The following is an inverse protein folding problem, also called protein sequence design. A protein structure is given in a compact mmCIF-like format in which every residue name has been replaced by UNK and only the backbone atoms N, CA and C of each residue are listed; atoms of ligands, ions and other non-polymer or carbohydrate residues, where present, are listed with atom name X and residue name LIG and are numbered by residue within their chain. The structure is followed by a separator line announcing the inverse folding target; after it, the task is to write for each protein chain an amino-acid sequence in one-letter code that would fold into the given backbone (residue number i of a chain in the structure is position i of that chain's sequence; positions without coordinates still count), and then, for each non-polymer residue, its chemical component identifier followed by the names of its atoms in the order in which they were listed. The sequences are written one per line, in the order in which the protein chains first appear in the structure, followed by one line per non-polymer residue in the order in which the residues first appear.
data_IF_002431654076
#
_entry.id   IF_002431654076
#
_cell.length_a   1.000
_cell.length_b   1.000
_cell.length_c   1.000
_cell.angle_alpha   90.00
_cell.angle_beta   90.00
_cell.angle_gamma   90.00
#
_symmetry.space_group_name_H-M   'P 1'
#
loop_
_entity.id
_entity.type
_entity.pdbx_description
1 polymer ?
2 non-polymer ?
3 non-polymer ?
4 water ?
#
# COMPACT_ATOMS: atom_id res chain seq x y z
N UNK A 4 -12.91 23.44 -5.84
CA UNK A 4 -13.31 23.29 -4.46
C UNK A 4 -12.07 23.27 -3.58
N UNK A 5 -12.30 23.46 -2.29
CA UNK A 5 -11.26 23.35 -1.31
C UNK A 5 -11.55 21.99 -0.83
N UNK A 6 -10.62 21.07 -1.03
CA UNK A 6 -10.81 19.68 -0.67
C UNK A 6 -9.98 19.38 0.56
N UNK A 7 -10.57 18.71 1.54
CA UNK A 7 -9.82 18.26 2.71
C UNK A 7 -9.75 16.75 2.65
N UNK A 8 -8.54 16.19 2.57
CA UNK A 8 -8.41 14.75 2.68
C UNK A 8 -7.69 14.41 3.97
N UNK A 9 -8.37 13.64 4.82
CA UNK A 9 -7.87 13.24 6.12
C UNK A 9 -7.28 11.85 6.02
N UNK A 10 -6.05 11.69 6.47
CA UNK A 10 -5.37 10.41 6.43
C UNK A 10 -4.59 10.22 7.72
N UNK A 11 -4.36 8.95 8.06
CA UNK A 11 -3.66 8.56 9.28
C UNK A 11 -2.16 8.77 9.13
N UNK A 12 -1.38 8.69 10.21
CA UNK A 12 0.11 8.68 10.09
C UNK A 12 0.72 7.30 9.83
N UNK A 13 0.64 6.88 8.55
CA UNK A 13 1.27 5.65 8.08
C UNK A 13 1.66 5.84 6.63
N UNK A 14 2.90 5.43 6.30
CA UNK A 14 3.42 5.63 4.95
C UNK A 14 2.60 4.88 3.92
N UNK A 15 2.17 3.66 4.25
CA UNK A 15 1.44 2.85 3.28
C UNK A 15 0.18 3.52 2.78
N UNK A 16 -0.51 4.25 3.67
CA UNK A 16 -1.79 4.86 3.30
C UNK A 16 -1.62 6.17 2.54
N UNK A 17 -0.47 6.83 2.68
CA UNK A 17 -0.32 8.19 2.17
C UNK A 17 0.24 8.22 0.74
N UNK A 18 1.07 7.25 0.35
CA UNK A 18 1.60 7.28 -1.01
C UNK A 18 0.50 7.24 -2.07
N UNK A 19 -0.44 6.28 -1.99
CA UNK A 19 -1.52 6.28 -2.98
C UNK A 19 -2.26 7.61 -3.02
N UNK A 20 -2.38 8.25 -1.88
CA UNK A 20 -3.04 9.55 -1.80
C UNK A 20 -2.22 10.65 -2.48
N UNK A 21 -0.88 10.62 -2.39
CA UNK A 21 -0.09 11.76 -2.86
C UNK A 21 -0.33 12.01 -4.34
N UNK A 22 -0.19 10.97 -5.16
CA UNK A 22 -0.36 11.11 -6.59
C UNK A 22 -1.74 11.64 -6.93
N UNK A 23 -2.73 11.33 -6.10
CA UNK A 23 -4.07 11.91 -6.27
C UNK A 23 -4.04 13.40 -5.96
N UNK A 24 -3.39 13.78 -4.86
CA UNK A 24 -3.23 15.21 -4.55
C UNK A 24 -2.55 15.93 -5.70
N UNK A 25 -1.48 15.33 -6.24
CA UNK A 25 -0.81 15.92 -7.39
C UNK A 25 -1.78 16.11 -8.55
N UNK A 26 -2.57 15.11 -8.86
CA UNK A 26 -3.47 15.27 -9.98
C UNK A 26 -4.50 16.30 -9.70
N UNK A 27 -4.97 16.36 -8.48
CA UNK A 27 -6.04 17.29 -8.18
C UNK A 27 -5.62 18.74 -8.44
N UNK A 28 -4.51 19.18 -7.84
CA UNK A 28 -4.06 20.56 -8.02
C UNK A 28 -3.80 20.87 -9.49
N UNK A 29 -3.38 19.86 -10.26
CA UNK A 29 -3.32 20.02 -11.71
C UNK A 29 -4.69 20.32 -12.28
N UNK A 30 -5.73 19.67 -11.73
CA UNK A 30 -7.10 19.99 -12.14
C UNK A 30 -7.55 21.34 -11.58
N UNK A 31 -6.95 21.79 -10.47
CA UNK A 31 -7.19 23.15 -10.01
C UNK A 31 -7.56 23.33 -8.55
N UNK A 32 -8.22 22.34 -7.95
CA UNK A 32 -8.73 22.44 -6.60
C UNK A 32 -7.59 22.55 -5.59
N UNK A 33 -7.93 22.80 -4.32
CA UNK A 33 -6.92 22.92 -3.29
C UNK A 33 -7.27 22.06 -2.08
N UNK A 34 -6.24 21.44 -1.53
CA UNK A 34 -6.35 20.43 -0.49
C UNK A 34 -5.76 21.00 0.78
N UNK A 35 -6.40 20.63 1.86
CA UNK A 35 -5.86 20.83 3.16
C UNK A 35 -5.61 19.36 3.45
N UNK A 36 -4.37 18.98 3.70
CA UNK A 36 -4.12 17.59 3.93
C UNK A 36 -3.64 17.39 5.33
N UNK A 37 -4.56 16.99 6.19
CA UNK A 37 -4.20 16.77 7.56
C UNK A 37 -3.27 15.60 7.64
N UNK A 38 -2.19 15.77 8.39
CA UNK A 38 -1.15 14.77 8.58
C UNK A 38 -0.25 15.11 9.76
N UNK A 39 0.53 14.13 10.20
CA UNK A 39 1.48 14.27 11.29
C UNK A 39 2.65 14.98 10.59
N UNK A 40 3.40 15.78 11.36
CA UNK A 40 4.49 16.57 10.80
C UNK A 40 5.48 15.67 10.09
N UNK A 41 5.87 14.58 10.72
CA UNK A 41 6.75 13.67 10.01
C UNK A 41 6.33 13.51 8.55
N UNK A 42 5.02 13.45 8.29
CA UNK A 42 4.51 13.19 6.95
C UNK A 42 4.26 14.44 6.13
N UNK A 43 4.45 15.61 6.71
CA UNK A 43 4.14 16.88 6.08
C UNK A 43 4.95 17.16 4.81
N UNK A 44 6.27 16.96 4.79
CA UNK A 44 7.03 17.35 3.58
C UNK A 44 6.62 16.64 2.31
N UNK A 45 6.29 15.34 2.39
CA UNK A 45 5.87 14.62 1.20
C UNK A 45 4.61 15.22 0.60
N UNK A 46 3.70 15.71 1.44
CA UNK A 46 2.45 16.33 0.98
C UNK A 46 2.77 17.51 0.08
N UNK A 47 3.66 18.38 0.55
CA UNK A 47 3.97 19.64 -0.13
C UNK A 47 4.34 19.43 -1.59
N UNK A 48 5.27 18.50 -1.85
CA UNK A 48 5.85 18.32 -3.17
C UNK A 48 4.81 18.24 -4.27
N UNK A 49 3.77 17.43 -4.06
CA UNK A 49 2.74 17.25 -5.07
C UNK A 49 1.75 18.40 -5.12
N UNK A 50 2.01 19.49 -4.41
CA UNK A 50 1.06 20.57 -4.28
C UNK A 50 0.17 20.34 -3.07
N UNK A 51 -0.92 21.11 -2.99
CA UNK A 51 -1.85 21.02 -1.86
C UNK A 51 -1.27 21.60 -0.59
N UNK A 52 -2.01 21.80 0.50
CA UNK A 52 -1.42 22.39 1.73
C UNK A 52 -1.86 21.52 2.86
N UNK A 53 -0.96 20.87 3.58
CA UNK A 53 -1.45 20.02 4.65
C UNK A 53 -0.90 20.54 5.94
N UNK A 54 -1.80 20.71 6.85
CA UNK A 54 -1.39 21.26 8.09
C UNK A 54 -1.20 20.24 9.16
N UNK A 55 0.03 20.08 9.59
CA UNK A 55 0.56 18.95 10.36
C UNK A 55 0.04 18.32 11.68
N UNK A 56 -0.58 19.02 12.61
CA UNK A 56 -0.90 18.34 13.86
C UNK A 56 0.06 18.43 15.01
N UNK A 72 2.02 4.70 16.47
CA UNK A 72 3.20 4.01 16.98
C UNK A 72 3.21 2.58 16.52
N UNK A 73 3.58 1.68 17.44
CA UNK A 73 3.64 0.26 17.14
C UNK A 73 2.26 -0.32 17.25
N UNK A 74 1.95 -1.21 16.33
CA UNK A 74 0.64 -1.84 16.26
C UNK A 74 0.46 -3.25 16.80
N UNK A 75 1.39 -3.74 17.60
CA UNK A 75 1.28 -5.10 18.13
C UNK A 75 -0.01 -5.35 18.92
N UNK A 76 -0.51 -4.36 19.66
CA UNK A 76 -1.73 -4.53 20.47
C UNK A 76 -2.98 -4.88 19.64
N UNK A 77 -3.81 -5.81 20.15
CA UNK A 77 -5.04 -6.38 19.57
C UNK A 77 -6.27 -5.49 19.28
N UNK A 78 -6.67 -4.59 20.18
CA UNK A 78 -7.85 -3.75 19.89
C UNK A 78 -7.75 -2.32 20.45
N UNK A 79 -8.84 -1.56 20.26
CA UNK A 79 -9.00 -0.19 20.74
C UNK A 79 -8.06 0.92 20.27
N UNK A 80 -7.71 0.91 18.99
CA UNK A 80 -6.86 1.95 18.45
C UNK A 80 -7.57 3.24 18.10
N UNK A 81 -8.86 3.22 17.88
CA UNK A 81 -9.47 4.46 17.42
C UNK A 81 -9.39 5.69 18.33
N UNK A 82 -9.67 5.48 19.60
CA UNK A 82 -9.77 6.65 20.44
C UNK A 82 -8.64 7.51 20.06
N UNK A 83 -7.47 6.94 19.96
CA UNK A 83 -6.43 7.85 19.49
C UNK A 83 -6.88 8.62 18.26
N UNK A 84 -7.59 7.95 17.35
CA UNK A 84 -8.15 8.65 16.20
C UNK A 84 -9.23 9.63 16.64
N UNK A 85 -10.01 9.28 17.67
CA UNK A 85 -10.88 10.28 18.27
C UNK A 85 -10.10 11.41 18.93
N UNK A 86 -8.83 11.20 19.27
CA UNK A 86 -8.08 12.32 19.83
C UNK A 86 -7.62 13.27 18.74
N UNK A 87 -7.35 12.76 17.55
CA UNK A 87 -7.00 13.63 16.46
C UNK A 87 -8.22 14.32 15.88
N UNK A 88 -9.43 13.82 16.17
CA UNK A 88 -10.64 14.46 15.67
C UNK A 88 -10.74 15.89 16.18
N UNK A 89 -10.64 16.15 17.50
CA UNK A 89 -10.61 17.56 17.93
C UNK A 89 -9.39 18.30 17.45
N UNK A 90 -8.21 17.70 17.58
CA UNK A 90 -6.99 18.38 17.17
C UNK A 90 -7.10 18.82 15.72
N UNK A 91 -7.56 17.94 14.84
CA UNK A 91 -7.77 18.34 13.45
C UNK A 91 -8.95 19.30 13.32
N UNK A 92 -9.99 19.11 14.15
CA UNK A 92 -11.19 19.95 14.02
C UNK A 92 -10.99 21.36 14.54
N UNK A 93 -9.81 21.73 15.03
CA UNK A 93 -9.58 23.11 15.40
C UNK A 93 -9.63 24.03 14.17
N UNK A 94 -9.22 23.52 13.02
CA UNK A 94 -9.22 24.31 11.80
C UNK A 94 -10.53 24.21 11.10
N UNK A 95 -11.45 23.57 11.77
CA UNK A 95 -12.72 23.29 11.14
C UNK A 95 -13.32 24.56 10.68
N UNK A 96 -13.33 25.50 11.60
CA UNK A 96 -13.89 26.81 11.32
C UNK A 96 -13.19 27.71 10.29
N UNK A 97 -11.88 27.79 10.34
CA UNK A 97 -11.19 28.76 9.50
C UNK A 97 -11.37 28.61 8.00
N UNK A 98 -11.25 27.40 7.50
CA UNK A 98 -11.45 27.06 6.08
C UNK A 98 -12.35 25.84 6.16
N UNK A 99 -13.38 25.75 5.34
CA UNK A 99 -14.26 24.59 5.47
C UNK A 99 -14.40 23.82 4.19
N UNK A 100 -14.56 22.50 4.31
CA UNK A 100 -14.63 21.67 3.10
C UNK A 100 -15.95 21.76 2.36
N UNK A 101 -15.81 21.44 1.07
CA UNK A 101 -16.92 21.23 0.18
C UNK A 101 -16.89 19.74 -0.16
N UNK A 102 -15.72 19.09 -0.03
CA UNK A 102 -15.59 17.65 -0.07
C UNK A 102 -14.42 17.25 0.78
N UNK A 103 -14.63 16.24 1.63
CA UNK A 103 -13.59 15.66 2.45
C UNK A 103 -13.40 14.21 2.05
N UNK A 104 -12.16 13.78 1.91
CA UNK A 104 -11.84 12.43 1.55
C UNK A 104 -11.09 11.86 2.69
N UNK A 105 -11.47 10.69 3.17
CA UNK A 105 -10.81 10.10 4.33
C UNK A 105 -10.35 8.68 4.02
N UNK A 106 -9.10 8.39 4.41
CA UNK A 106 -8.63 7.02 4.40
C UNK A 106 -9.53 6.19 5.31
N UNK A 107 -9.84 4.97 4.88
CA UNK A 107 -10.84 4.17 5.59
C UNK A 107 -10.42 3.89 7.02
N UNK A 108 -9.14 3.90 7.28
CA UNK A 108 -8.73 3.68 8.62
C UNK A 108 -8.82 4.91 9.46
N UNK A 109 -8.76 6.06 8.85
CA UNK A 109 -8.81 7.25 9.62
C UNK A 109 -10.23 7.55 9.87
N UNK A 110 -10.71 7.07 10.98
CA UNK A 110 -12.08 7.22 11.40
C UNK A 110 -12.50 8.63 11.64
N UNK A 111 -11.57 9.41 12.15
CA UNK A 111 -11.85 10.77 12.53
C UNK A 111 -12.40 11.62 11.41
N UNK A 112 -11.89 11.44 10.21
CA UNK A 112 -12.39 12.20 9.11
C UNK A 112 -13.85 11.93 8.92
N UNK A 113 -14.36 10.73 9.11
CA UNK A 113 -15.80 10.69 8.90
C UNK A 113 -16.56 11.41 9.98
N UNK A 114 -16.25 11.10 11.23
CA UNK A 114 -16.98 11.76 12.32
C UNK A 114 -17.10 13.26 12.08
N UNK A 115 -15.96 13.93 11.98
CA UNK A 115 -15.88 15.30 11.50
C UNK A 115 -16.77 15.51 10.28
N UNK A 116 -16.60 14.70 9.27
CA UNK A 116 -17.36 14.89 8.07
C UNK A 116 -18.80 14.72 8.32
N UNK A 117 -19.17 13.78 9.17
CA UNK A 117 -20.59 13.60 9.42
C UNK A 117 -21.18 14.83 10.04
N UNK A 118 -20.46 15.39 11.00
CA UNK A 118 -20.90 16.57 11.68
C UNK A 118 -21.08 17.70 10.70
N UNK A 119 -20.16 17.87 9.78
CA UNK A 119 -20.26 19.00 8.86
C UNK A 119 -21.20 18.73 7.70
N UNK A 120 -21.67 17.50 7.53
CA UNK A 120 -22.58 17.13 6.44
C UNK A 120 -22.03 17.56 5.09
N UNK A 121 -20.72 17.48 4.95
CA UNK A 121 -20.08 17.62 3.64
C UNK A 121 -20.19 16.27 2.95
N UNK A 122 -20.24 16.24 1.62
CA UNK A 122 -20.07 14.97 0.91
C UNK A 122 -18.77 14.30 1.34
N UNK A 123 -18.80 12.98 1.40
CA UNK A 123 -17.65 12.19 1.81
C UNK A 123 -17.25 11.27 0.67
N UNK A 124 -15.95 11.01 0.61
CA UNK A 124 -15.38 10.00 -0.26
C UNK A 124 -14.40 9.18 0.57
N UNK A 125 -14.56 7.87 0.55
CA UNK A 125 -13.71 6.98 1.33
C UNK A 125 -12.54 6.51 0.47
N UNK A 126 -11.37 6.43 1.09
CA UNK A 126 -10.17 5.90 0.46
C UNK A 126 -9.88 4.52 1.02
N UNK A 127 -9.74 3.57 0.12
CA UNK A 127 -9.39 2.24 0.50
C UNK A 127 -8.01 1.94 0.04
N UNK A 128 -7.08 2.05 0.95
CA UNK A 128 -5.68 1.77 0.72
C UNK A 128 -5.49 0.31 0.51
N UNK A 129 -6.27 -0.43 1.30
CA UNK A 129 -6.32 -1.87 1.38
C UNK A 129 -7.65 -2.32 0.82
N UNK A 130 -7.86 -3.62 0.74
CA UNK A 130 -9.07 -4.11 0.15
C UNK A 130 -10.29 -3.37 0.61
N UNK A 131 -11.27 -3.21 -0.25
CA UNK A 131 -12.49 -2.58 0.13
C UNK A 131 -13.52 -3.60 0.45
N UNK A 132 -14.46 -3.26 1.29
CA UNK A 132 -15.49 -4.17 1.65
C UNK A 132 -16.86 -3.59 1.55
N UNK A 133 -17.80 -4.48 1.23
CA UNK A 133 -19.21 -4.20 1.00
C UNK A 133 -20.07 -5.17 1.81
N UNK A 134 -21.34 -4.82 1.97
CA UNK A 134 -22.24 -5.59 2.78
C UNK A 134 -22.14 -7.05 2.58
N UNK A 135 -21.95 -7.44 1.36
CA UNK A 135 -21.88 -8.85 1.02
C UNK A 135 -20.55 -9.48 1.41
N UNK A 136 -19.50 -8.69 1.61
CA UNK A 136 -18.16 -9.20 1.87
C UNK A 136 -17.49 -8.37 2.95
N UNK A 137 -16.87 -9.05 3.92
CA UNK A 137 -16.22 -8.41 5.06
C UNK A 137 -14.83 -8.96 5.25
N UNK A 138 -13.98 -8.21 5.97
CA UNK A 138 -12.60 -8.61 6.19
C UNK A 138 -12.30 -8.84 7.66
N UNK A 139 -11.33 -9.68 7.90
CA UNK A 139 -10.97 -10.14 9.23
C UNK A 139 -11.58 -11.48 9.55
N UNK A 140 -10.89 -12.24 10.39
CA UNK A 140 -11.36 -13.56 10.80
C UNK A 140 -12.29 -13.42 12.00
N UNK A 141 -12.86 -14.56 12.42
CA UNK A 141 -13.81 -14.55 13.52
C UNK A 141 -13.14 -14.14 14.82
N UNK A 142 -11.86 -14.46 14.94
CA UNK A 142 -11.12 -14.03 16.10
C UNK A 142 -11.03 -12.52 16.10
N UNK A 143 -10.60 -11.96 14.97
CA UNK A 143 -10.60 -10.51 14.82
C UNK A 143 -12.02 -9.96 14.88
N UNK A 144 -12.89 -10.75 14.28
CA UNK A 144 -14.27 -10.41 14.24
C UNK A 144 -14.74 -10.40 15.63
N UNK A 145 -14.31 -11.36 16.41
CA UNK A 145 -14.79 -11.51 17.78
C UNK A 145 -14.61 -10.33 18.71
N UNK A 146 -13.60 -9.50 18.52
CA UNK A 146 -13.38 -8.37 19.40
C UNK A 146 -14.55 -7.37 19.49
N UNK A 147 -15.19 -7.04 18.36
CA UNK A 147 -16.44 -6.21 18.34
C UNK A 147 -16.69 -4.88 19.07
N UNK A 148 -15.85 -3.88 18.95
CA UNK A 148 -16.29 -2.60 19.57
C UNK A 148 -16.96 -2.73 20.96
N UNK A 149 -16.31 -3.42 21.88
CA UNK A 149 -16.95 -3.78 23.14
C UNK A 149 -17.22 -2.59 24.07
N UNK A 150 -16.20 -1.80 24.42
CA UNK A 150 -16.39 -0.75 25.42
C UNK A 150 -16.88 0.55 24.76
N UNK A 151 -17.97 0.99 25.36
CA UNK A 151 -18.65 2.17 24.98
C UNK A 151 -18.42 3.28 25.97
N UNK A 152 -17.67 4.29 25.51
CA UNK A 152 -17.49 5.46 26.37
C UNK A 152 -18.44 6.64 26.13
N UNK A 153 -18.46 7.51 27.14
CA UNK A 153 -19.37 8.64 27.16
C UNK A 153 -18.98 9.96 26.53
N UNK A 154 -19.48 10.10 25.32
CA UNK A 154 -19.44 11.30 24.51
C UNK A 154 -20.47 11.08 23.41
N UNK A 155 -20.98 12.18 22.86
CA UNK A 155 -22.00 12.13 21.82
C UNK A 155 -23.15 11.20 22.15
N UNK A 169 -22.87 3.14 14.45
CA UNK A 169 -23.07 1.73 14.16
C UNK A 169 -21.81 0.97 13.71
N UNK A 170 -21.89 0.37 12.52
CA UNK A 170 -20.80 -0.40 11.94
C UNK A 170 -19.63 0.50 11.63
N UNK A 171 -18.41 0.07 11.93
CA UNK A 171 -17.28 0.99 11.80
C UNK A 171 -16.90 1.45 10.40
N UNK A 172 -16.92 0.56 9.42
CA UNK A 172 -16.52 0.94 8.06
C UNK A 172 -17.41 0.54 6.89
N UNK A 173 -18.57 1.18 6.75
CA UNK A 173 -19.51 0.88 5.65
C UNK A 173 -19.15 1.62 4.35
N UNK A 174 -20.00 1.51 3.29
CA UNK A 174 -19.48 2.16 2.11
C UNK A 174 -20.19 3.48 1.90
N UNK A 175 -19.39 4.47 1.50
CA UNK A 175 -19.84 5.83 1.16
C UNK A 175 -20.31 5.86 -0.29
N UNK A 176 -21.00 6.93 -0.69
CA UNK A 176 -21.50 7.02 -2.05
C UNK A 176 -20.42 6.70 -3.08
N UNK A 177 -19.19 7.04 -2.75
CA UNK A 177 -18.11 6.76 -3.65
C UNK A 177 -16.86 6.40 -2.86
N UNK A 178 -16.30 5.25 -3.16
CA UNK A 178 -15.10 4.81 -2.48
C UNK A 178 -14.03 4.51 -3.48
N UNK A 179 -12.86 5.06 -3.30
CA UNK A 179 -11.79 4.80 -4.23
C UNK A 179 -10.87 3.73 -3.73
N UNK A 180 -10.69 2.69 -4.50
CA UNK A 180 -9.83 1.62 -4.10
C UNK A 180 -8.61 1.63 -4.94
N UNK A 181 -7.49 1.60 -4.24
CA UNK A 181 -6.20 1.64 -4.91
C UNK A 181 -5.70 0.29 -5.40
N UNK A 182 -6.50 -0.36 -6.24
CA UNK A 182 -6.09 -1.57 -6.86
C UNK A 182 -6.99 -1.86 -8.02
N UNK A 183 -6.53 -2.59 -8.96
CA UNK A 183 -7.46 -2.97 -10.02
C UNK A 183 -8.59 -3.79 -9.44
N UNK A 184 -9.76 -3.74 -10.11
CA UNK A 184 -10.91 -4.45 -9.59
C UNK A 184 -10.67 -5.94 -9.52
N UNK A 185 -9.95 -6.48 -10.50
CA UNK A 185 -9.69 -7.92 -10.56
C UNK A 185 -8.90 -8.41 -9.35
N UNK A 186 -8.10 -7.53 -8.74
CA UNK A 186 -7.38 -7.92 -7.53
C UNK A 186 -8.28 -7.97 -6.31
N UNK A 187 -9.30 -7.12 -6.26
CA UNK A 187 -10.24 -7.08 -5.14
C UNK A 187 -10.82 -8.46 -4.83
N UNK A 188 -10.83 -8.81 -3.55
CA UNK A 188 -11.47 -10.04 -3.10
C UNK A 188 -12.97 -9.94 -3.29
N UNK A 189 -13.57 -10.96 -3.90
CA UNK A 189 -15.00 -10.98 -4.19
C UNK A 189 -15.44 -9.74 -4.95
N UNK A 190 -14.68 -9.42 -6.00
CA UNK A 190 -14.91 -8.22 -6.82
C UNK A 190 -16.27 -8.24 -7.50
N UNK A 191 -16.89 -9.42 -7.67
CA UNK A 191 -18.20 -9.50 -8.29
C UNK A 191 -19.24 -8.71 -7.50
N UNK A 192 -19.10 -8.65 -6.17
CA UNK A 192 -20.12 -8.10 -5.28
C UNK A 192 -20.01 -6.58 -5.11
N UNK A 193 -19.22 -5.91 -5.93
CA UNK A 193 -18.89 -4.51 -5.69
C UNK A 193 -19.65 -3.57 -6.63
N UNK A 194 -20.05 -2.44 -6.05
CA UNK A 194 -21.01 -1.50 -6.63
C UNK A 194 -20.35 -0.51 -7.56
N UNK A 195 -21.17 0.40 -8.10
CA UNK A 195 -20.67 1.60 -8.73
C UNK A 195 -20.24 2.65 -7.71
N UNK A 196 -20.52 2.42 -6.42
CA UNK A 196 -19.93 3.23 -5.36
C UNK A 196 -18.43 2.98 -5.24
N UNK A 197 -17.90 1.97 -5.91
CA UNK A 197 -16.51 1.56 -5.76
C UNK A 197 -15.79 1.78 -7.09
N UNK A 198 -14.73 2.60 -7.05
CA UNK A 198 -13.90 2.89 -8.22
C UNK A 198 -12.53 2.28 -7.96
N UNK A 199 -12.18 1.28 -8.75
CA UNK A 199 -10.91 0.57 -8.59
C UNK A 199 -9.93 1.19 -9.57
N UNK A 200 -9.22 2.24 -9.10
CA UNK A 200 -8.32 3.01 -9.93
C UNK A 200 -6.89 2.46 -9.91
N UNK A 201 -6.64 1.35 -9.22
CA UNK A 201 -5.30 0.81 -9.16
C UNK A 201 -4.37 1.66 -8.33
N UNK A 202 -3.08 1.35 -8.34
CA UNK A 202 -2.11 2.19 -7.62
C UNK A 202 -2.08 3.58 -8.24
N UNK A 203 -1.94 4.59 -7.39
CA UNK A 203 -1.79 5.95 -7.91
C UNK A 203 -0.30 6.28 -7.97
N UNK A 204 0.26 6.07 -9.15
CA UNK A 204 1.65 6.41 -9.42
C UNK A 204 1.69 7.40 -10.56
N UNK A 205 2.40 8.51 -10.36
CA UNK A 205 2.59 9.49 -11.39
C UNK A 205 3.69 9.11 -12.36
N UNK A 206 4.18 10.11 -13.09
CA UNK A 206 5.28 9.95 -14.02
C UNK A 206 6.47 10.72 -13.46
N UNK A 207 7.57 10.04 -13.16
CA UNK A 207 8.72 10.76 -12.60
C UNK A 207 10.09 10.27 -13.02
N UNK A 208 11.09 11.17 -12.95
CA UNK A 208 12.50 10.91 -13.30
C UNK A 208 13.29 10.08 -12.30
N UNK A 209 13.88 9.02 -12.80
CA UNK A 209 14.52 8.09 -11.93
C UNK A 209 15.64 8.55 -11.11
N UNK A 210 15.48 8.34 -9.82
CA UNK A 210 16.54 8.54 -8.87
C UNK A 210 17.54 7.46 -9.11
N UNK A 211 17.08 6.28 -9.46
CA UNK A 211 17.99 5.17 -9.51
C UNK A 211 19.15 5.17 -10.45
N UNK A 212 18.86 5.41 -11.71
CA UNK A 212 19.85 5.45 -12.76
C UNK A 212 20.71 4.23 -12.71
N UNK A 213 20.14 3.11 -12.36
CA UNK A 213 21.01 2.03 -12.19
C UNK A 213 21.40 1.67 -13.53
N UNK A 214 22.63 1.93 -13.87
CA UNK A 214 23.02 1.47 -15.19
C UNK A 214 24.39 0.85 -15.45
N UNK A 215 24.33 -0.30 -16.08
CA UNK A 215 25.43 -1.09 -16.58
C UNK A 215 24.60 -2.05 -17.40
N UNK A 216 25.20 -2.87 -18.26
CA UNK A 216 24.39 -3.85 -18.99
C UNK A 216 23.92 -4.78 -17.89
N UNK A 217 22.73 -5.31 -18.03
CA UNK A 217 22.16 -6.25 -17.08
C UNK A 217 23.02 -7.49 -17.10
N UNK A 218 23.42 -7.81 -18.31
CA UNK A 218 24.19 -8.97 -18.67
C UNK A 218 23.24 -10.09 -18.99
N UNK A 219 21.95 -9.82 -18.90
CA UNK A 219 20.94 -10.85 -19.16
C UNK A 219 20.74 -11.65 -17.88
N UNK A 220 21.40 -11.19 -16.82
CA UNK A 220 21.35 -11.81 -15.52
C UNK A 220 20.10 -11.38 -14.87
N UNK A 221 19.28 -12.31 -14.46
CA UNK A 221 18.00 -11.94 -13.83
C UNK A 221 18.18 -11.17 -12.54
N UNK A 222 17.41 -10.10 -12.39
CA UNK A 222 17.49 -9.21 -11.24
C UNK A 222 16.38 -9.58 -10.26
N UNK A 223 16.77 -9.91 -9.03
CA UNK A 223 15.84 -10.19 -7.96
C UNK A 223 15.83 -9.03 -6.98
N UNK A 224 14.64 -8.62 -6.58
CA UNK A 224 14.49 -7.61 -5.54
C UNK A 224 14.00 -8.29 -4.27
N UNK A 225 14.62 -7.98 -3.16
CA UNK A 225 14.24 -8.49 -1.89
C UNK A 225 14.01 -7.37 -0.93
N UNK A 226 12.81 -7.25 -0.46
CA UNK A 226 12.47 -6.25 0.50
C UNK A 226 11.29 -6.65 1.36
N UNK A 227 11.41 -6.60 2.64
CA UNK A 227 10.32 -6.88 3.49
C UNK A 227 9.78 -5.60 4.00
N UNK A 228 10.45 -4.51 3.69
CA UNK A 228 9.92 -3.23 4.07
C UNK A 228 9.87 -3.05 5.57
N UNK A 229 8.80 -2.43 6.00
CA UNK A 229 8.53 -2.14 7.39
C UNK A 229 8.33 -3.33 8.31
N UNK A 230 7.78 -4.39 7.79
CA UNK A 230 7.53 -5.57 8.58
C UNK A 230 8.81 -6.28 8.80
N UNK A 231 8.79 -7.20 9.74
CA UNK A 231 9.95 -8.03 10.03
C UNK A 231 11.26 -7.27 10.24
N UNK A 232 11.25 -6.27 11.10
CA UNK A 232 12.44 -5.53 11.34
C UNK A 232 13.25 -6.22 12.42
N UNK A 233 12.74 -7.33 12.87
CA UNK A 233 13.34 -8.08 13.92
C UNK A 233 13.72 -9.41 13.43
N UNK A 234 14.00 -9.56 12.16
CA UNK A 234 14.34 -10.85 11.64
C UNK A 234 15.57 -10.86 10.79
N UNK A 235 16.72 -10.57 11.36
CA UNK A 235 17.95 -10.51 10.61
C UNK A 235 18.39 -11.81 10.03
N UNK A 236 17.94 -12.89 10.58
CA UNK A 236 18.33 -14.19 10.03
C UNK A 236 17.76 -14.40 8.62
N UNK A 237 16.64 -13.73 8.31
CA UNK A 237 16.09 -13.80 6.96
C UNK A 237 17.09 -13.32 5.93
N UNK A 238 17.64 -12.12 6.14
CA UNK A 238 18.56 -11.55 5.15
C UNK A 238 19.82 -12.39 5.03
N UNK A 239 20.25 -12.99 6.13
CA UNK A 239 21.36 -13.94 6.07
C UNK A 239 20.96 -15.17 5.29
N UNK A 240 19.71 -15.62 5.47
CA UNK A 240 19.24 -16.79 4.73
C UNK A 240 19.16 -16.52 3.24
N UNK A 241 18.75 -15.30 2.87
CA UNK A 241 18.74 -14.91 1.46
C UNK A 241 20.14 -14.98 0.88
N UNK A 242 21.12 -14.43 1.61
CA UNK A 242 22.50 -14.46 1.15
C UNK A 242 22.95 -15.90 0.93
N UNK A 243 22.70 -16.76 1.90
CA UNK A 243 23.07 -18.17 1.76
C UNK A 243 22.35 -18.80 0.58
N UNK A 244 21.09 -18.41 0.36
CA UNK A 244 20.28 -19.09 -0.67
C UNK A 244 20.75 -18.74 -2.07
N UNK A 245 21.15 -17.49 -2.31
CA UNK A 245 21.39 -16.99 -3.65
C UNK A 245 22.81 -16.47 -3.91
N UNK A 246 23.72 -16.53 -2.93
CA UNK A 246 25.10 -16.15 -3.21
C UNK A 246 25.69 -17.06 -4.29
N UNK A 247 26.30 -16.40 -5.23
CA UNK A 247 26.95 -17.12 -6.25
C UNK A 247 25.97 -18.10 -6.96
N UNK A 248 24.85 -17.52 -7.36
CA UNK A 248 23.84 -18.14 -8.21
C UNK A 248 23.68 -17.31 -9.47
N UNK A 249 22.76 -17.73 -10.33
CA UNK A 249 22.55 -17.01 -11.59
C UNK A 249 22.00 -15.61 -11.37
N UNK A 250 21.46 -15.32 -10.18
CA UNK A 250 20.75 -14.07 -9.95
C UNK A 250 21.69 -12.92 -9.60
N UNK A 251 21.21 -11.71 -9.87
CA UNK A 251 21.73 -10.47 -9.32
C UNK A 251 20.70 -9.95 -8.34
N UNK A 252 21.13 -9.66 -7.10
CA UNK A 252 20.19 -9.48 -6.00
C UNK A 252 20.35 -8.08 -5.40
N UNK A 253 19.23 -7.37 -5.29
CA UNK A 253 19.14 -6.10 -4.57
C UNK A 253 18.26 -6.33 -3.35
N UNK A 254 18.82 -6.08 -2.16
CA UNK A 254 18.17 -6.40 -0.89
C UNK A 254 18.10 -5.17 -0.01
N UNK A 255 16.90 -4.60 0.08
CA UNK A 255 16.62 -3.51 1.02
C UNK A 255 16.40 -4.09 2.40
N UNK A 256 17.35 -3.88 3.31
CA UNK A 256 17.25 -4.47 4.64
C UNK A 256 16.64 -3.51 5.66
N UNK A 257 16.33 -2.27 5.27
CA UNK A 257 15.88 -1.32 6.26
C UNK A 257 16.96 -1.12 7.32
N UNK A 258 16.53 -0.73 8.51
CA UNK A 258 17.41 -0.69 9.67
C UNK A 258 17.38 -1.99 10.47
N UNK A 259 16.76 -3.04 9.92
CA UNK A 259 16.66 -4.36 10.54
C UNK A 259 18.05 -4.88 10.87
N UNK A 260 18.96 -4.56 9.97
CA UNK A 260 20.34 -4.96 10.04
C UNK A 260 21.26 -3.88 9.57
N UNK A 261 22.55 -4.09 9.76
CA UNK A 261 23.47 -3.14 9.24
C UNK A 261 24.35 -3.88 8.30
N UNK A 262 24.41 -3.41 7.07
CA UNK A 262 25.21 -3.99 6.01
C UNK A 262 26.64 -4.33 6.44
N UNK A 263 27.34 -3.44 7.14
CA UNK A 263 28.68 -3.78 7.54
C UNK A 263 28.80 -5.01 8.41
N UNK A 264 27.83 -5.26 9.30
CA UNK A 264 27.84 -6.41 10.19
C UNK A 264 28.19 -7.70 9.52
N UNK A 265 27.67 -7.89 8.31
CA UNK A 265 27.94 -9.27 7.68
C UNK A 265 29.42 -9.71 7.29
N UNK A 266 29.94 -10.95 7.54
CA UNK A 266 31.36 -11.16 7.18
C UNK A 266 31.78 -11.02 5.73
N UNK A 267 31.04 -11.67 4.86
CA UNK A 267 31.31 -11.64 3.43
C UNK A 267 30.02 -11.38 2.67
N UNK A 268 29.99 -10.29 1.92
CA UNK A 268 28.86 -9.96 1.05
C UNK A 268 29.19 -10.52 -0.33
N UNK A 269 28.34 -11.35 -0.91
CA UNK A 269 28.65 -11.94 -2.21
C UNK A 269 28.69 -10.88 -3.30
N UNK A 270 29.49 -11.16 -4.32
CA UNK A 270 29.68 -10.21 -5.41
C UNK A 270 28.36 -9.88 -6.10
N UNK A 271 27.45 -10.85 -6.22
CA UNK A 271 26.21 -10.63 -6.94
C UNK A 271 25.11 -9.98 -6.10
N UNK A 272 25.43 -9.56 -4.87
CA UNK A 272 24.46 -8.92 -3.99
C UNK A 272 24.70 -7.42 -3.92
N UNK A 273 23.65 -6.69 -3.60
CA UNK A 273 23.72 -5.25 -3.35
C UNK A 273 22.78 -4.96 -2.19
N UNK A 274 23.34 -4.62 -1.03
CA UNK A 274 22.58 -4.49 0.21
C UNK A 274 22.55 -3.04 0.63
N UNK A 275 21.35 -2.53 0.88
CA UNK A 275 21.15 -1.15 1.29
C UNK A 275 20.10 -1.12 2.39
N UNK A 276 20.00 0.00 3.02
CA UNK A 276 18.98 0.20 3.93
C UNK A 276 17.72 0.52 3.16
N UNK A 277 17.86 1.09 1.98
CA UNK A 277 16.73 1.46 1.21
C UNK A 277 17.06 1.57 -0.22
N UNK A 278 16.10 1.37 -1.09
CA UNK A 278 16.27 1.47 -2.51
C UNK A 278 15.05 2.08 -3.12
N UNK A 279 15.16 2.60 -4.33
CA UNK A 279 13.98 3.13 -5.01
C UNK A 279 13.18 2.00 -5.65
N UNK A 280 12.12 1.61 -5.02
CA UNK A 280 11.44 0.42 -5.43
C UNK A 280 10.84 0.35 -6.77
N UNK A 281 10.20 1.43 -7.14
CA UNK A 281 9.57 1.57 -8.37
C UNK A 281 10.62 1.46 -9.39
N UNK A 282 11.76 2.00 -9.08
CA UNK A 282 12.88 2.02 -10.01
C UNK A 282 13.39 0.61 -10.30
N UNK A 283 13.73 -0.12 -9.24
CA UNK A 283 14.30 -1.47 -9.39
C UNK A 283 13.27 -2.43 -9.97
N UNK A 284 12.00 -2.28 -9.57
CA UNK A 284 10.95 -3.18 -10.05
C UNK A 284 10.83 -3.12 -11.57
N UNK A 285 11.03 -1.94 -12.15
CA UNK A 285 10.95 -1.82 -13.60
C UNK A 285 12.06 -2.59 -14.31
N UNK A 286 13.12 -2.94 -13.62
CA UNK A 286 14.20 -3.73 -14.19
C UNK A 286 14.29 -5.13 -13.61
N UNK A 287 13.41 -5.48 -12.68
CA UNK A 287 13.50 -6.75 -12.00
C UNK A 287 12.72 -7.83 -12.73
N UNK A 288 13.07 -9.09 -12.42
CA UNK A 288 12.38 -10.27 -12.89
C UNK A 288 11.65 -11.03 -11.78
N UNK A 289 11.97 -10.78 -10.51
CA UNK A 289 11.29 -11.39 -9.38
C UNK A 289 11.41 -10.45 -8.19
N UNK A 290 10.45 -10.55 -7.27
CA UNK A 290 10.36 -9.66 -6.13
C UNK A 290 9.93 -10.49 -4.92
N UNK A 291 10.83 -10.64 -3.95
CA UNK A 291 10.49 -11.23 -2.66
C UNK A 291 10.04 -10.11 -1.74
N UNK A 292 8.79 -10.17 -1.31
CA UNK A 292 8.18 -9.05 -0.61
C UNK A 292 7.35 -9.57 0.54
N UNK A 293 6.80 -8.63 1.31
CA UNK A 293 6.09 -8.91 2.54
C UNK A 293 4.58 -8.84 2.38
N UNK A 294 4.08 -8.64 1.17
CA UNK A 294 2.65 -8.61 0.96
C UNK A 294 1.97 -7.30 1.28
N UNK A 295 2.74 -6.24 1.52
CA UNK A 295 2.13 -4.93 1.61
C UNK A 295 1.43 -4.59 0.31
N UNK A 296 0.28 -3.94 0.44
CA UNK A 296 -0.54 -3.59 -0.72
C UNK A 296 0.22 -2.67 -1.67
N UNK A 297 0.95 -1.70 -1.13
CA UNK A 297 1.71 -0.80 -1.99
C UNK A 297 2.80 -1.54 -2.74
N UNK A 298 3.56 -2.38 -2.03
CA UNK A 298 4.62 -3.16 -2.66
C UNK A 298 4.06 -4.14 -3.68
N UNK A 299 2.91 -4.75 -3.38
CA UNK A 299 2.28 -5.68 -4.29
C UNK A 299 1.82 -4.97 -5.57
N UNK A 300 1.12 -3.84 -5.42
CA UNK A 300 0.59 -3.15 -6.58
C UNK A 300 1.71 -2.57 -7.44
N UNK A 301 2.77 -2.10 -6.80
CA UNK A 301 3.94 -1.65 -7.53
C UNK A 301 4.53 -2.79 -8.34
N UNK A 302 4.59 -3.99 -7.76
CA UNK A 302 5.11 -5.13 -8.49
C UNK A 302 4.19 -5.50 -9.64
N UNK A 303 2.92 -5.36 -9.43
CA UNK A 303 1.97 -5.56 -10.45
C UNK A 303 2.07 -4.53 -11.53
N UNK A 304 2.30 -3.29 -11.16
CA UNK A 304 2.43 -2.22 -12.15
C UNK A 304 3.67 -2.41 -13.01
N UNK A 305 4.74 -2.98 -12.43
CA UNK A 305 5.94 -3.30 -13.20
C UNK A 305 5.90 -4.70 -13.80
N UNK A 306 4.86 -5.47 -13.51
CA UNK A 306 4.76 -6.80 -14.09
C UNK A 306 5.86 -7.73 -13.62
N UNK A 307 6.06 -7.80 -12.31
CA UNK A 307 7.11 -8.62 -11.70
C UNK A 307 6.45 -9.68 -10.83
N UNK A 308 6.81 -10.95 -10.99
CA UNK A 308 6.23 -12.02 -10.17
C UNK A 308 6.68 -11.92 -8.72
N UNK A 309 6.01 -12.66 -7.84
CA UNK A 309 6.13 -12.38 -6.42
C UNK A 309 6.39 -13.65 -5.61
N UNK A 310 7.24 -13.54 -4.61
CA UNK A 310 7.32 -14.50 -3.51
C UNK A 310 6.95 -13.68 -2.28
N UNK A 311 5.82 -13.94 -1.71
CA UNK A 311 5.33 -13.18 -0.64
C UNK A 311 5.46 -13.86 0.69
N UNK A 312 6.12 -13.20 1.61
CA UNK A 312 6.32 -13.65 2.95
C UNK A 312 5.69 -12.65 3.88
N UNK A 313 4.47 -12.89 4.26
CA UNK A 313 3.72 -12.00 5.11
C UNK A 313 3.87 -12.09 6.60
N UNK A 314 3.62 -10.97 7.29
CA UNK A 314 3.71 -10.91 8.75
C UNK A 314 2.36 -10.60 9.41
N UNK A 315 1.76 -9.49 9.00
CA UNK A 315 0.47 -9.06 9.47
C UNK A 315 -0.66 -9.79 8.78
N UNK A 316 -1.84 -9.66 9.33
CA UNK A 316 -2.95 -10.32 8.75
C UNK A 316 -3.30 -9.87 7.36
N UNK A 317 -3.27 -8.59 7.09
CA UNK A 317 -3.62 -8.10 5.78
C UNK A 317 -2.69 -8.67 4.74
N UNK A 318 -1.42 -8.77 5.05
CA UNK A 318 -0.45 -9.34 4.19
C UNK A 318 -0.74 -10.78 3.94
N UNK A 319 -1.18 -11.50 4.94
CA UNK A 319 -1.57 -12.88 4.74
C UNK A 319 -2.67 -12.99 3.70
N UNK A 320 -3.63 -12.06 3.73
CA UNK A 320 -4.67 -12.01 2.73
C UNK A 320 -4.09 -11.75 1.35
N UNK A 321 -3.27 -10.70 1.23
CA UNK A 321 -2.63 -10.38 -0.04
C UNK A 321 -1.78 -11.56 -0.53
N UNK A 322 -0.98 -12.14 0.37
CA UNK A 322 -0.20 -13.33 0.02
C UNK A 322 -1.09 -14.46 -0.51
N UNK A 323 -2.21 -14.70 0.15
CA UNK A 323 -3.16 -15.69 -0.35
C UNK A 323 -3.72 -15.26 -1.70
N UNK A 324 -4.05 -13.99 -1.84
CA UNK A 324 -4.61 -13.47 -3.09
C UNK A 324 -3.66 -13.66 -4.26
N UNK A 325 -2.37 -13.33 -4.04
CA UNK A 325 -1.34 -13.56 -5.04
C UNK A 325 -1.29 -15.03 -5.44
N UNK A 326 -1.36 -15.93 -4.46
CA UNK A 326 -1.30 -17.36 -4.74
C UNK A 326 -2.51 -17.81 -5.54
N UNK A 327 -3.71 -17.40 -5.14
CA UNK A 327 -4.93 -17.87 -5.80
C UNK A 327 -5.09 -17.25 -7.17
N UNK A 328 -4.65 -16.01 -7.33
CA UNK A 328 -4.70 -15.37 -8.64
C UNK A 328 -3.60 -15.88 -9.56
N UNK A 329 -2.72 -16.76 -9.09
CA UNK A 329 -1.64 -17.27 -9.89
C UNK A 329 -0.57 -16.27 -10.22
N UNK A 330 -0.43 -15.23 -9.41
CA UNK A 330 0.55 -14.18 -9.66
C UNK A 330 1.89 -14.45 -8.98
N UNK A 331 2.03 -15.57 -8.26
CA UNK A 331 3.27 -15.85 -7.56
C UNK A 331 3.06 -16.97 -6.58
N UNK A 332 3.89 -16.98 -5.54
CA UNK A 332 3.88 -18.01 -4.50
C UNK A 332 3.81 -17.37 -3.12
N UNK A 333 3.10 -18.00 -2.21
CA UNK A 333 2.99 -17.55 -0.85
C UNK A 333 3.84 -18.43 0.01
N UNK A 334 4.90 -17.86 0.51
CA UNK A 334 5.87 -18.56 1.35
C UNK A 334 5.68 -18.10 2.79
N UNK A 335 5.07 -18.91 3.66
CA UNK A 335 4.83 -18.47 5.03
C UNK A 335 6.14 -18.35 5.81
N UNK A 336 6.15 -17.44 6.78
CA UNK A 336 7.37 -17.17 7.52
C UNK A 336 7.92 -18.42 8.19
N UNK A 337 7.03 -19.20 8.82
CA UNK A 337 7.43 -20.41 9.53
C UNK A 337 8.08 -21.44 8.62
N UNK A 338 7.96 -21.30 7.30
CA UNK A 338 8.58 -22.21 6.35
C UNK A 338 9.78 -21.62 5.64
N UNK A 339 10.05 -20.32 5.80
CA UNK A 339 11.20 -19.68 5.15
C UNK A 339 12.49 -20.34 5.64
N UNK A 340 13.15 -21.05 4.73
CA UNK A 340 14.48 -21.60 4.94
C UNK A 340 15.34 -21.18 3.75
N UNK A 341 16.64 -21.52 3.81
CA UNK A 341 17.49 -21.36 2.63
C UNK A 341 16.88 -22.13 1.46
N UNK A 342 16.43 -23.35 1.73
CA UNK A 342 15.89 -24.23 0.69
C UNK A 342 14.57 -23.70 0.16
N UNK A 343 13.66 -23.32 1.06
CA UNK A 343 12.33 -22.88 0.66
C UNK A 343 12.41 -21.61 -0.17
N UNK A 344 13.33 -20.71 0.17
CA UNK A 344 13.53 -19.50 -0.62
C UNK A 344 14.01 -19.86 -2.02
N UNK A 345 15.00 -20.74 -2.13
CA UNK A 345 15.48 -21.21 -3.42
C UNK A 345 14.35 -21.89 -4.19
N UNK A 346 13.66 -22.83 -3.56
CA UNK A 346 12.60 -23.55 -4.24
C UNK A 346 11.53 -22.61 -4.75
N UNK A 347 11.16 -21.61 -3.95
CA UNK A 347 10.13 -20.67 -4.34
C UNK A 347 10.58 -19.83 -5.54
N UNK A 348 11.73 -19.16 -5.40
CA UNK A 348 12.29 -18.36 -6.49
C UNK A 348 12.38 -19.17 -7.78
N UNK A 349 12.81 -20.42 -7.67
CA UNK A 349 12.99 -21.27 -8.85
C UNK A 349 11.65 -21.59 -9.50
N UNK A 350 10.67 -22.02 -8.70
CA UNK A 350 9.33 -22.30 -9.23
C UNK A 350 8.74 -21.08 -9.91
N UNK A 351 8.74 -19.94 -9.22
CA UNK A 351 8.12 -18.72 -9.74
C UNK A 351 8.81 -18.26 -11.03
N UNK A 352 10.12 -18.01 -10.95
CA UNK A 352 10.86 -17.44 -12.06
C UNK A 352 10.93 -18.37 -13.27
N UNK A 353 10.53 -19.63 -13.12
CA UNK A 353 10.56 -20.59 -14.22
C UNK A 353 9.19 -20.85 -14.82
N UNK A 354 8.12 -20.28 -14.27
CA UNK A 354 6.76 -20.58 -14.72
C UNK A 354 6.32 -19.48 -15.67
N UNK A 355 6.35 -19.77 -16.97
CA UNK A 355 6.02 -18.80 -18.00
C UNK A 355 4.55 -18.42 -17.98
N UNK A 356 3.68 -19.39 -17.70
CA UNK A 356 2.25 -19.12 -17.58
C UNK A 356 1.98 -18.17 -16.42
N UNK A 357 2.71 -18.32 -15.32
CA UNK A 357 2.59 -17.37 -14.22
C UNK A 357 3.01 -15.98 -14.67
N UNK A 358 4.08 -15.89 -15.45
CA UNK A 358 4.52 -14.61 -15.99
C UNK A 358 3.44 -13.98 -16.86
N UNK A 359 2.72 -14.79 -17.63
CA UNK A 359 1.63 -14.27 -18.46
C UNK A 359 0.56 -13.63 -17.59
N UNK A 360 0.10 -14.35 -16.56
CA UNK A 360 -0.93 -13.82 -15.68
C UNK A 360 -0.47 -12.55 -14.97
N UNK A 361 0.80 -12.50 -14.58
CA UNK A 361 1.39 -11.28 -14.05
C UNK A 361 1.28 -10.16 -15.08
N UNK A 362 1.57 -10.46 -16.35
CA UNK A 362 1.45 -9.46 -17.40
C UNK A 362 0.01 -9.01 -17.57
N UNK A 363 -0.91 -9.97 -17.58
CA UNK A 363 -2.33 -9.65 -17.66
C UNK A 363 -2.75 -8.77 -16.48
N UNK A 364 -2.29 -9.08 -15.28
CA UNK A 364 -2.58 -8.23 -14.12
C UNK A 364 -1.93 -6.86 -14.24
N UNK A 365 -0.71 -6.79 -14.79
CA UNK A 365 -0.10 -5.49 -15.06
C UNK A 365 -0.98 -4.66 -15.98
N UNK A 366 -1.49 -5.28 -17.00
CA UNK A 366 -2.35 -4.61 -17.93
C UNK A 366 -3.60 -4.12 -17.24
N UNK A 367 -4.22 -4.89 -16.39
CA UNK A 367 -5.36 -4.42 -15.59
C UNK A 367 -4.95 -3.26 -14.70
N UNK A 368 -3.76 -3.32 -14.12
CA UNK A 368 -3.30 -2.26 -13.22
C UNK A 368 -3.24 -0.92 -13.95
N UNK A 369 -2.76 -0.93 -15.20
CA UNK A 369 -2.69 0.30 -15.97
C UNK A 369 -4.07 0.75 -16.44
N UNK A 370 -4.94 -0.16 -16.82
CA UNK A 370 -6.24 0.22 -17.26
C UNK A 370 -7.08 0.72 -16.17
N UNK A 371 -6.66 0.52 -14.96
CA UNK A 371 -7.48 0.91 -13.81
C UNK A 371 -7.73 2.42 -13.73
N UNK A 372 -6.87 3.23 -14.36
CA UNK A 372 -7.11 4.65 -14.51
C UNK A 372 -6.25 5.56 -13.65
N UNK A 373 -5.70 5.06 -12.54
CA UNK A 373 -4.87 5.77 -11.59
C UNK A 373 -5.52 7.04 -11.02
N UNK A 374 -4.63 7.89 -10.49
CA UNK A 374 -5.04 9.16 -9.89
C UNK A 374 -5.85 10.00 -10.86
N UNK A 375 -5.55 9.89 -12.15
CA UNK A 375 -6.31 10.56 -13.20
C UNK A 375 -7.80 10.22 -13.10
N UNK A 376 -8.12 8.93 -13.24
CA UNK A 376 -9.51 8.47 -13.14
C UNK A 376 -10.07 8.70 -11.75
N UNK A 377 -9.23 8.61 -10.71
CA UNK A 377 -9.71 8.89 -9.36
C UNK A 377 -10.17 10.33 -9.23
N UNK A 378 -9.34 11.27 -9.69
CA UNK A 378 -9.70 12.68 -9.64
C UNK A 378 -10.97 12.96 -10.44
N UNK A 379 -11.06 12.38 -11.64
CA UNK A 379 -12.23 12.59 -12.49
C UNK A 379 -13.50 12.15 -11.79
N UNK A 380 -13.43 11.01 -11.09
CA UNK A 380 -14.61 10.51 -10.38
C UNK A 380 -14.99 11.42 -9.22
N UNK A 381 -14.03 12.14 -8.65
CA UNK A 381 -14.34 13.08 -7.58
C UNK A 381 -15.06 14.31 -8.13
N UNK A 382 -14.60 14.83 -9.27
CA UNK A 382 -15.25 15.99 -9.87
C UNK A 382 -16.66 15.64 -10.35
N UNK A 383 -16.81 14.51 -11.05
CA UNK A 383 -18.12 14.05 -11.46
C UNK A 383 -19.00 13.71 -10.26
N UNK A 384 -18.39 13.32 -9.14
CA UNK A 384 -19.15 13.10 -7.92
C UNK A 384 -19.79 14.40 -7.44
N UNK A 385 -19.10 15.53 -7.65
CA UNK A 385 -19.59 16.81 -7.16
C UNK A 385 -20.72 17.37 -8.01
N UNK A 386 -20.79 16.98 -9.29
CA UNK A 386 -21.88 17.42 -10.13
C UNK A 386 -23.20 16.83 -9.67
N UNK A 387 -23.17 15.59 -9.17
CA UNK A 387 -24.40 14.92 -8.76
C UNK A 387 -25.08 15.66 -7.62
N UNK A 388 -24.32 16.05 -6.59
CA UNK A 388 -24.84 16.78 -5.44
C UNK A 388 -25.98 16.04 -4.76
X LIG B 1 0.20 -21.68 0.01
X LIG C 1 -13.87 -14.62 -7.35
X LIG C 1 -15.20 -14.63 -7.01
X LIG C 1 -13.23 -13.53 -6.48
X LIG C 1 -12.03 -13.08 -7.00
X LIG C 1 -13.04 -14.21 -5.12
X LIG C 1 -12.60 -13.22 -4.26
X LIG D 1 -0.16 -28.18 -19.07
X LIG D 1 -0.78 -29.24 -18.42
X LIG D 1 -0.68 -26.87 -18.40
X LIG D 1 -0.38 -25.75 -19.17
X LIG D 1 0.05 -26.82 -17.06
X LIG D 1 1.38 -27.16 -17.35
#
# INVERSE_FOLDING_TARGET
MKKYHISMINIPAYGHVNPTLALVEKLCEKGHRVTYATTEEFAPAVQQAGGEALIYHTSLNIDPKQIREMMEKNDAPLSLLKESLSILPQLEELYKDDQPDLIIYDFVALAGKLFAEKLNVPVIKLCSSYAQNESFQLGNEDMLKKIREAEAEFKAYLEQEKLPAVSFEQLAVPEALNIVFMPKSFQIQHETFDDRFCFVGPSLGERKEKESLLIDKDDRPLMLISLGTAFNAWPEFYKMCIKAFRDSSWQVIMSVGKTIDPESLEDIPANFTIRQSVPQLEVLEKADLFISHGGMNSTMEAMNAGVPLVVIPQMYEQELTANRVDELGLGVYLPKEEVTVSSLQEAVQAVSSDQELLSRVKNMQKDVKEAGGAERAAAEIEAFMKKSAVPQ
NA NA
GOL C1 O1 C2 O2 C3 O3
GOL C1 O1 C2 O2 C3 O3
#
